data_IF_021293368509
#
_entry.id   IF_021293368509
#
_cell.length_a   1.000
_cell.length_b   1.000
_cell.length_c   1.000
_cell.angle_alpha   90.00
_cell.angle_beta   90.00
_cell.angle_gamma   90.00
#
_symmetry.space_group_name_H-M   'P 1'
#
loop_
_entity.id
_entity.type
_entity.pdbx_description
1 polymer ?
#
# COMPACT_ATOMS: atom_id res chain seq x y z
N UNK A 1 2.33 -18.06 -21.86
CA UNK A 1 2.01 -16.83 -21.34
C UNK A 1 2.12 -16.64 -19.57
N UNK A 2 1.19 -17.09 -19.14
CA UNK A 2 0.85 -17.10 -17.72
C UNK A 2 1.86 -18.08 -16.56
N UNK A 3 2.35 -19.35 -17.29
CA UNK A 3 3.39 -20.07 -16.81
C UNK A 3 4.67 -19.64 -16.60
N UNK A 4 5.26 -18.81 -17.83
CA UNK A 4 6.07 -17.89 -18.07
C UNK A 4 6.38 -16.72 -17.25
N UNK A 5 5.36 -16.13 -16.95
CA UNK A 5 4.58 -14.89 -15.69
C UNK A 5 5.00 -15.32 -14.53
N UNK A 6 4.82 -16.06 -14.06
CA UNK A 6 4.61 -17.21 -12.88
C UNK A 6 6.35 -17.41 -12.51
N UNK A 7 6.77 -17.67 -12.91
CA UNK A 7 8.30 -18.03 -13.47
C UNK A 7 8.92 -16.65 -13.10
N UNK A 8 9.15 -15.61 -13.99
CA UNK A 8 9.53 -14.64 -14.14
C UNK A 8 9.54 -13.58 -12.80
N UNK A 9 7.96 -13.38 -12.11
CA UNK A 9 7.38 -12.73 -11.41
C UNK A 9 8.61 -13.38 -9.79
N UNK A 10 8.88 -14.02 -9.52
CA UNK A 10 9.76 -14.70 -8.93
C UNK A 10 11.23 -14.46 -9.19
N UNK A 11 11.88 -13.51 -10.38
CA UNK A 11 13.22 -13.56 -10.92
C UNK A 11 13.79 -12.02 -9.86
N UNK A 12 12.48 -11.13 -9.40
CA UNK A 12 12.91 -9.97 -8.18
C UNK A 12 12.95 -9.22 -9.05
N UNK A 13 12.44 -8.95 -10.53
CA UNK A 13 12.57 -8.14 -11.58
C UNK A 13 11.46 -7.37 -11.84
N UNK A 14 11.37 -5.79 -11.87
CA UNK A 14 10.39 -4.87 -11.55
C UNK A 14 9.05 -5.68 -12.82
N UNK A 15 7.74 -5.60 -11.68
CA UNK A 15 6.95 -6.41 -12.49
C UNK A 15 6.26 -5.45 -13.78
N UNK A 16 6.27 -4.30 -13.75
CA UNK A 16 6.44 -3.55 -15.48
C UNK A 16 7.05 -4.50 -16.16
N UNK A 17 7.90 -4.22 -16.16
CA UNK A 17 9.06 -4.79 -17.52
C UNK A 17 8.94 -6.64 -17.76
N UNK A 18 8.30 -7.27 -16.49
CA UNK A 18 7.98 -8.50 -16.62
C UNK A 18 6.77 -8.95 -17.44
N UNK A 19 6.08 -7.88 -17.22
CA UNK A 19 4.27 -7.53 -17.98
C UNK A 19 4.01 -7.57 -19.70
N UNK A 20 5.03 -6.36 -19.44
CA UNK A 20 5.38 -5.96 -21.00
C UNK A 20 6.07 -6.80 -21.48
N UNK A 21 6.86 -7.45 -21.25
CA UNK A 21 8.56 -7.87 -22.13
C UNK A 21 7.91 -9.60 -22.35
N UNK A 22 6.90 -10.20 -21.24
CA UNK A 22 6.06 -11.31 -21.31
C UNK A 22 4.99 -10.62 -22.80
N UNK A 23 4.47 -9.74 -22.49
CA UNK A 23 3.13 -9.26 -23.22
C UNK A 23 3.47 -9.40 -24.59
N UNK A 24 5.09 -8.56 -25.33
CA UNK A 24 5.58 -8.66 -26.19
C UNK A 24 6.16 -9.98 -27.32
N UNK A 25 6.87 -10.49 -26.19
CA UNK A 25 7.42 -11.63 -26.52
C UNK A 25 6.32 -12.86 -27.19
N UNK A 26 5.01 -12.89 -26.23
CA UNK A 26 4.19 -13.97 -26.44
C UNK A 26 3.09 -13.16 -27.85
N UNK A 27 3.29 -12.13 -27.92
CA UNK A 27 2.65 -11.34 -28.92
C UNK A 27 3.49 -11.62 -30.23
N UNK A 28 4.45 -11.43 -30.55
CA UNK A 28 5.84 -12.04 -31.41
C UNK A 28 5.61 -13.53 -31.68
N UNK A 29 5.40 -14.26 -30.51
CA UNK A 29 5.27 -16.05 -31.09
C UNK A 29 3.56 -16.17 -31.59
N UNK A 30 2.98 -15.53 -31.15
CA UNK A 30 1.38 -15.76 -31.69
C UNK A 30 1.54 -15.22 -32.98
N UNK A 31 2.02 -14.28 -33.53
CA UNK A 31 1.97 -14.14 -34.91
C UNK A 31 2.80 -15.34 -36.09
N UNK A 32 4.12 -15.48 -35.34
CA UNK A 32 4.37 -17.09 -36.31
C UNK A 32 3.94 -18.01 -36.32
N UNK A 33 2.96 -18.37 -35.50
CA UNK A 33 1.46 -18.89 -35.41
C UNK A 33 0.16 -18.83 -35.54
N UNK A 34 0.49 -17.67 -36.37
CA UNK A 34 -0.57 -17.13 -37.25
C UNK A 34 -2.07 -16.72 -36.18
N UNK A 35 -2.26 -17.13 -35.22
CA UNK A 35 -2.85 -16.52 -33.82
C UNK A 35 -3.12 -15.00 -33.30
N UNK A 36 -2.44 -14.33 -34.18
CA UNK A 36 -2.42 -13.09 -33.75
C UNK A 36 -1.95 -11.92 -34.70
N UNK A 37 -2.55 -11.09 -34.65
CA UNK A 37 -1.85 -10.09 -36.13
C UNK A 37 -1.33 -8.63 -35.24
N UNK A 38 0.05 -8.59 -35.68
CA UNK A 38 0.75 -7.45 -34.83
C UNK A 38 -0.05 -6.07 -35.24
N UNK A 39 -0.46 -5.80 -36.15
CA UNK A 39 -1.15 -5.13 -36.37
C UNK A 39 -2.28 -4.19 -35.45
N UNK A 40 -2.33 -5.21 -34.06
CA UNK A 40 -3.15 -5.27 -32.99
C UNK A 40 -2.40 -4.32 -31.93
N UNK A 41 -1.27 -4.15 -32.38
CA UNK A 41 -0.47 -3.59 -31.50
C UNK A 41 -0.30 -2.08 -31.41
N UNK A 42 -0.57 -1.53 -32.78
CA UNK A 42 -1.24 -0.35 -33.33
C UNK A 42 -2.54 0.72 -32.07
N UNK A 43 -3.05 -0.97 -31.56
CA UNK A 43 -4.25 0.30 -30.67
C UNK A 43 -3.51 0.20 -28.96
N UNK A 44 -2.36 -0.46 -28.94
CA UNK A 44 -1.34 0.27 -27.61
C UNK A 44 -1.93 1.33 -26.74
N UNK A 45 -1.04 2.82 -28.01
CA UNK A 45 -0.74 3.85 -27.77
C UNK A 45 -2.19 4.63 -27.36
N UNK A 46 -3.66 4.35 -28.03
CA UNK A 46 -4.76 4.62 -28.14
C UNK A 46 -5.46 4.04 -26.45
N UNK A 47 -4.83 2.93 -26.31
CA UNK A 47 -5.55 2.52 -24.58
C UNK A 47 -4.47 2.69 -23.67
N UNK A 48 -3.43 3.19 -23.81
CA UNK A 48 -2.51 3.76 -22.43
C UNK A 48 -3.06 5.15 -22.51
N UNK A 49 -2.75 5.97 -23.57
CA UNK A 49 -3.37 7.71 -23.72
C UNK A 49 -4.57 7.74 -23.53
N UNK A 50 -5.79 7.04 -24.38
CA UNK A 50 -7.13 7.14 -23.90
C UNK A 50 -7.90 6.42 -22.77
N UNK A 51 -7.28 5.67 -22.07
CA UNK A 51 -7.36 4.80 -20.88
C UNK A 51 -6.98 5.10 -19.63
N UNK A 52 -5.91 4.51 -19.71
CA UNK A 52 -4.71 4.32 -18.88
C UNK A 52 -4.21 6.12 -17.98
N UNK A 53 -3.78 7.06 -18.96
CA UNK A 53 -3.47 8.23 -18.31
C UNK A 53 -4.01 9.38 -18.59
N UNK A 54 -5.33 9.00 -18.49
CA UNK A 54 -6.57 10.02 -18.74
C UNK A 54 -7.31 9.38 -17.13
N UNK A 55 -7.09 8.37 -16.74
CA UNK A 55 -7.50 7.79 -15.26
C UNK A 55 -7.53 8.78 -14.26
N UNK A 56 -8.62 9.38 -13.62
CA UNK A 56 -8.32 10.23 -12.41
C UNK A 56 -7.98 9.82 -11.48
N UNK A 57 -8.00 8.51 -10.92
CA UNK A 57 -7.46 7.81 -10.21
C UNK A 57 -6.06 8.09 -9.78
N UNK A 58 -5.23 8.09 -10.90
CA UNK A 58 -3.58 8.66 -11.00
C UNK A 58 -3.47 9.91 -10.77
N UNK A 59 -3.96 11.11 -10.51
CA UNK A 59 -4.17 12.02 -10.14
C UNK A 59 -4.49 12.08 -8.79
N UNK A 60 -4.84 11.05 -8.19
CA UNK A 60 -5.38 11.45 -6.50
C UNK A 60 -4.05 10.79 -5.69
N UNK A 61 -2.57 9.52 -6.43
CA UNK A 61 -1.92 9.43 -6.20
C UNK A 61 -0.95 10.02 -5.25
N UNK A 62 -0.23 10.97 -6.00
CA UNK A 62 0.24 12.56 -5.55
C UNK A 62 -0.31 13.13 -4.40
N UNK A 63 -1.50 13.53 -4.35
CA UNK A 63 -2.87 14.24 -3.41
C UNK A 63 -2.88 13.32 -1.99
N UNK A 64 -2.77 11.91 -1.89
CA UNK A 64 -3.10 11.01 -1.07
C UNK A 64 -1.27 11.07 -0.39
N UNK A 65 -0.25 10.84 -1.28
CA UNK A 65 1.05 10.94 -0.51
C UNK A 65 1.44 12.21 0.31
N UNK A 66 0.56 13.65 -0.72
CA UNK A 66 1.33 14.89 -0.24
C UNK A 66 0.13 15.18 1.50
N UNK A 67 -1.06 14.10 1.13
CA UNK A 67 -1.84 14.55 2.64
C UNK A 67 -1.13 13.87 3.40
N UNK A 68 -0.87 12.46 3.39
CA UNK A 68 -0.22 12.02 4.20
C UNK A 68 0.91 12.05 5.02
N UNK A 69 1.83 12.75 4.17
CA UNK A 69 3.46 13.52 4.23
C UNK A 69 3.42 14.61 5.08
N UNK A 70 1.86 15.25 5.07
CA UNK A 70 1.56 16.78 5.31
C UNK A 70 0.96 16.41 7.18
N UNK A 71 0.55 15.03 7.37
CA UNK A 71 -0.28 14.58 8.40
C UNK A 71 1.15 14.09 9.49
N UNK A 72 1.68 13.43 8.85
CA UNK A 72 3.45 13.10 9.44
C UNK A 72 4.09 14.03 9.89
N UNK A 73 4.16 15.02 8.83
CA UNK A 73 5.35 15.78 9.49
C UNK A 73 4.35 17.14 10.41
N UNK A 74 3.54 17.56 10.21
CA UNK A 74 2.67 18.32 11.27
C UNK A 74 2.54 17.75 12.73
N UNK A 75 2.98 16.69 13.11
CA UNK A 75 3.07 16.26 14.16
C UNK A 75 1.46 15.71 14.59
N UNK A 76 0.33 16.10 13.90
CA UNK A 76 -0.66 15.16 14.21
C UNK A 76 -1.18 13.87 14.52
N UNK A 77 -0.06 13.48 14.54
CA UNK A 77 0.07 11.36 14.44
C UNK A 77 0.66 11.47 15.77
N UNK A 78 1.16 12.23 16.87
CA UNK A 78 1.91 12.33 18.11
C UNK A 78 0.47 12.56 18.93
N UNK A 79 -0.18 13.86 18.45
CA UNK A 79 -1.00 14.62 19.27
C UNK A 79 -2.18 13.09 19.09
N UNK A 80 -2.84 12.19 18.40
CA UNK A 80 -3.76 11.57 17.66
C UNK A 80 -3.21 10.38 19.22
N UNK A 81 -1.82 9.67 18.92
CA UNK A 81 -1.51 8.74 19.61
C UNK A 81 -1.83 9.22 21.28
N UNK A 82 -1.44 10.29 21.64
CA UNK A 82 -1.64 10.57 23.03
C UNK A 82 -2.89 10.97 23.54
N UNK A 83 -4.17 11.47 23.24
CA UNK A 83 -5.26 11.38 22.59
C UNK A 83 -6.11 10.30 23.27
N UNK A 84 -5.57 9.27 21.81
CA UNK A 84 -5.93 8.33 21.84
C UNK A 84 -5.67 7.26 23.53
N UNK A 85 -4.53 7.02 23.88
CA UNK A 85 -3.84 6.95 24.87
C UNK A 85 -4.35 7.02 26.31
N UNK A 86 -5.11 8.42 26.51
CA UNK A 86 -5.80 9.26 27.27
C UNK A 86 -7.76 8.82 27.40
N UNK A 87 -7.92 8.28 26.04
CA UNK A 87 -9.14 7.77 26.14
C UNK A 87 -9.40 6.16 26.34
N UNK A 88 -8.31 5.60 26.20
CA UNK A 88 -8.43 4.05 26.35
C UNK A 88 -7.89 3.77 27.54
N UNK A 89 -7.50 4.74 28.68
CA UNK A 89 -6.55 4.36 30.07
C UNK A 89 -7.22 3.49 30.36
N UNK A 90 -8.58 3.53 30.62
CA UNK A 90 -9.58 2.61 31.77
C UNK A 90 -9.48 1.50 31.06
N UNK A 91 -9.11 1.16 29.82
CA UNK A 91 -9.10 -0.31 29.16
C UNK A 91 -8.24 -1.19 29.47
N UNK A 92 -8.20 -2.55 29.94
CA UNK A 92 -6.95 -3.19 29.74
C UNK A 92 -6.71 -3.16 28.69
N UNK A 93 -5.01 -3.14 28.48
CA UNK A 93 -4.67 -3.52 26.84
C UNK A 93 -5.31 -2.26 25.73
N UNK A 94 -5.40 -0.98 27.03
CA UNK A 94 -5.37 0.09 26.10
C UNK A 94 -4.36 0.64 24.95
N UNK A 95 -2.91 0.58 25.85
CA UNK A 95 -1.91 0.72 24.75
C UNK A 95 -1.87 0.21 23.21
N UNK A 96 -2.39 -1.04 23.51
CA UNK A 96 -2.60 -1.61 21.97
C UNK A 96 -3.49 -1.56 21.18
N UNK A 97 -4.41 -1.07 21.81
CA UNK A 97 -5.94 -0.74 21.53
C UNK A 97 -5.89 0.37 20.48
N UNK A 98 -4.60 1.74 21.65
CA UNK A 98 -4.66 2.80 20.62
C UNK A 98 -3.73 3.08 19.47
N UNK A 99 -2.64 2.14 19.49
CA UNK A 99 -1.70 1.83 18.58
C UNK A 99 -2.64 1.36 17.08
N UNK A 100 -3.71 0.06 17.83
CA UNK A 100 -4.82 0.16 16.68
C UNK A 100 -5.29 0.75 16.03
N UNK A 101 -6.03 1.36 16.44
CA UNK A 101 -6.80 2.39 16.13
C UNK A 101 -6.04 3.89 15.50
N UNK A 102 -4.70 4.17 15.83
CA UNK A 102 -3.98 5.39 15.27
C UNK A 102 -3.43 4.39 14.06
N UNK A 103 -2.99 3.33 14.13
CA UNK A 103 -2.29 2.50 12.58
C UNK A 103 -3.87 2.95 11.76
N UNK A 104 -4.80 2.67 12.02
CA UNK A 104 -6.40 2.24 11.12
C UNK A 104 -7.00 4.02 10.80
N UNK A 105 -6.41 4.94 11.60
CA UNK A 105 -6.86 6.22 10.98
C UNK A 105 -5.86 6.68 9.77
N UNK A 106 -4.44 6.28 10.45
CA UNK A 106 -3.76 7.09 9.63
C UNK A 106 -2.72 6.36 8.62
N UNK A 107 -3.41 4.75 8.35
CA UNK A 107 -3.04 4.17 7.02
C UNK A 107 -4.10 4.37 6.43
N UNK A 108 -5.74 4.55 6.70
CA UNK A 108 -6.61 5.59 5.70
C UNK A 108 -6.18 6.35 4.97
N UNK A 109 -5.77 7.16 5.81
CA UNK A 109 -5.67 8.36 5.30
C UNK A 109 -3.49 8.61 4.19
N UNK A 110 -2.87 7.86 4.58
CA UNK A 110 -1.74 7.69 3.72
C UNK A 110 -2.04 6.64 2.53
N UNK A 111 -2.71 5.79 2.92
CA UNK A 111 -2.46 4.84 1.49
C UNK A 111 -1.59 3.95 1.19
N UNK A 112 -0.82 4.24 2.36
CA UNK A 112 0.92 3.32 2.01
C UNK A 112 0.82 2.80 3.26
N UNK A 113 1.17 0.96 2.86
CA UNK A 113 1.10 0.06 4.27
C UNK A 113 2.56 0.21 5.01
N UNK A 114 3.30 0.25 4.29
CA UNK A 114 5.08 0.84 4.06
C UNK A 114 5.79 1.53 5.20
N UNK A 115 5.40 3.01 4.71
CA UNK A 115 5.53 4.17 5.58
C UNK A 115 5.15 4.08 6.54
N UNK A 116 3.38 4.19 7.03
CA UNK A 116 2.81 4.15 8.05
C UNK A 116 3.09 2.89 9.37
N UNK A 117 3.66 1.63 8.77
CA UNK A 117 4.11 0.54 9.67
C UNK A 117 5.44 1.08 10.27
N UNK A 118 6.32 1.83 9.08
CA UNK A 118 8.06 1.96 10.24
C UNK A 118 7.53 3.15 11.12
N UNK A 119 6.63 4.02 10.66
CA UNK A 119 6.57 5.25 11.45
C UNK A 119 5.71 4.63 12.65
N UNK A 120 4.99 4.13 12.16
CA UNK A 120 3.79 3.74 14.09
C UNK A 120 4.72 2.89 14.83
N UNK A 121 6.04 2.33 14.25
CA UNK A 121 7.18 1.39 15.13
C UNK A 121 8.42 2.32 15.60
N UNK A 122 8.45 3.37 14.60
CA UNK A 122 9.23 4.10 15.61
C UNK A 122 8.84 5.21 17.08
N UNK A 123 7.44 5.37 16.86
CA UNK A 123 6.75 5.93 17.76
C UNK A 123 6.25 5.00 18.85
N UNK A 124 5.29 3.66 18.69
CA UNK A 124 4.76 3.15 19.35
C UNK A 124 5.79 2.01 20.19
N UNK A 125 6.54 1.43 19.34
CA UNK A 125 7.05 0.10 19.69
C UNK A 125 8.08 0.31 21.02
N UNK A 126 8.92 1.56 21.29
CA UNK A 126 9.70 1.94 22.46
C UNK A 126 8.69 2.06 23.81
N UNK A 127 7.21 3.06 23.30
CA UNK A 127 6.46 3.30 24.41
C UNK A 127 5.72 2.07 24.95
N UNK A 128 5.41 0.68 24.11
CA UNK A 128 5.07 -0.43 24.32
C UNK A 128 6.19 -1.40 25.27
N UNK A 129 7.22 -1.30 24.87
CA UNK A 129 8.35 -1.86 25.53
C UNK A 129 8.12 -1.31 27.21
N UNK A 130 8.64 0.04 27.05
CA UNK A 130 8.73 0.44 28.29
C UNK A 130 7.54 -0.17 29.53
N UNK A 131 6.36 -0.07 28.67
CA UNK A 131 5.03 -0.63 29.34
C UNK A 131 5.09 -2.19 29.44
N UNK A 132 6.18 -2.86 29.56
CA UNK A 132 6.42 -4.46 29.68
C UNK A 132 5.29 -5.06 28.86
N UNK A 133 5.18 -4.92 27.60
CA UNK A 133 4.49 -5.33 26.18
C UNK A 133 5.26 -6.95 26.02
N UNK A 134 4.79 -8.23 25.69
CA UNK A 134 5.88 -8.52 25.10
C UNK A 134 5.85 -8.36 23.33
N UNK A 135 7.62 -8.59 23.13
CA UNK A 135 8.15 -8.38 21.51
C UNK A 135 6.83 -8.50 20.56
N UNK A 136 6.16 -9.62 20.56
CA UNK A 136 5.57 -10.41 19.80
C UNK A 136 3.59 -9.59 19.26
N UNK A 137 3.32 -9.41 20.87
CA UNK A 137 2.31 -8.33 20.62
C UNK A 137 2.36 -7.13 19.86
N UNK A 138 3.71 -6.49 20.58
CA UNK A 138 3.57 -5.26 20.31
C UNK A 138 3.87 -4.85 18.88
N UNK A 139 4.70 -6.01 18.01
CA UNK A 139 5.16 -5.53 16.56
C UNK A 139 4.28 -6.26 15.63
N UNK A 140 3.58 -7.69 16.09
CA UNK A 140 2.15 -7.64 15.81
C UNK A 140 0.81 -7.04 15.70
N UNK A 141 0.82 -6.08 16.32
CA UNK A 141 0.07 -5.00 16.32
C UNK A 141 0.37 -4.34 15.74
N UNK A 142 1.38 -3.56 15.81
CA UNK A 142 1.47 -2.68 14.82
C UNK A 142 1.91 -3.26 13.49
N UNK A 143 1.52 -4.38 12.99
CA UNK A 143 2.03 -4.69 11.85
C UNK A 143 0.81 -4.89 11.08
N UNK A 144 -0.29 -6.17 12.18
CA UNK A 144 -1.87 -5.53 11.57
C UNK A 144 -2.14 -4.48 11.64
N UNK A 145 -1.94 -3.44 12.49
CA UNK A 145 -2.72 -2.29 12.33
C UNK A 145 -2.60 -1.21 11.08
N UNK A 146 -1.73 -1.08 10.48
CA UNK A 146 -1.29 -0.58 9.36
C UNK A 146 -2.07 -1.69 7.94
N UNK A 147 -2.03 -2.37 7.95
CA UNK A 147 -2.88 -3.41 6.99
C UNK A 147 -4.11 -2.95 6.90
N UNK A 148 -5.17 -2.92 8.20
CA UNK A 148 -6.86 -2.37 8.22
C UNK A 148 -6.90 -0.90 7.59
N UNK A 149 -5.77 -0.07 6.99
CA UNK A 149 -5.82 1.11 6.91
C UNK A 149 -6.56 1.02 5.28
N UNK A 150 -6.25 0.10 4.60
CA UNK A 150 -6.90 -0.85 3.22
C UNK A 150 -8.11 -0.52 3.34
N UNK A 151 -8.96 -1.11 4.29
CA UNK A 151 -10.33 -1.06 4.47
C UNK A 151 -11.27 0.13 4.66
N UNK A 152 -10.75 1.18 4.76
CA UNK A 152 -11.31 2.21 5.12
C UNK A 152 -10.96 3.22 3.83
N UNK A 153 -12.17 3.33 3.22
CA UNK A 153 -11.91 4.60 1.97
C UNK A 153 -11.50 6.01 2.29
N UNK A 154 -10.54 6.55 1.59
CA UNK A 154 -10.50 6.41 0.21
C UNK A 154 -9.19 5.68 -0.40
N UNK A 155 -9.11 4.34 -0.22
CA UNK A 155 -8.36 3.53 -0.37
C UNK A 155 -7.90 2.93 -1.84
N UNK A 156 -6.95 3.16 -2.35
CA UNK A 156 -6.74 2.86 -3.80
C UNK A 156 -7.38 1.11 -4.05
N UNK A 157 -7.06 0.19 -3.17
CA UNK A 157 -7.50 -1.39 -3.79
C UNK A 157 -9.22 -1.78 -3.66
N UNK A 158 -9.79 0.21 -2.87
CA UNK A 158 -11.71 -0.32 -3.24
C UNK A 158 -12.05 0.57 -4.52
N UNK A 159 -11.18 1.39 -4.68
CA UNK A 159 -11.64 2.51 -5.82
C UNK A 159 -11.17 1.80 -7.40
#
# INVERSE_FOLDING_TARGET
MFLALGLLLFSGFPVAFILGGIGLGFAFLAQELDAFNMARLAILPNRIFGGTMENPVLVAIPMFIYMGTMLEKSGVAKDLLHCLQVLTRRVPGGLALSVTLMGTIMAATTGIIGASVVMMTLLALPVMLERNYSIPLATGTIASSGTLGILIPPSIMLV
#
